data_IF_972475090952
#
_entry.id   IF_972475090952
#
_cell.length_a   1.000
_cell.length_b   1.000
_cell.length_c   1.000
_cell.angle_alpha   90.00
_cell.angle_beta   90.00
_cell.angle_gamma   90.00
#
_symmetry.space_group_name_H-M   'P 1'
#
loop_
_entity.id
_entity.type
_entity.pdbx_description
1 polymer ?
#
# COMPACT_ATOMS: atom_id res chain seq x y z
N UNK A 1 4.29 14.08 11.80
CA UNK A 1 5.10 13.66 13.16
C UNK A 1 5.38 12.07 12.54
N UNK A 2 6.42 11.36 12.34
CA UNK A 2 6.40 9.86 12.17
C UNK A 2 6.52 9.26 13.49
N UNK A 3 5.67 8.26 13.44
CA UNK A 3 5.74 7.42 13.95
C UNK A 3 6.77 6.16 14.02
N UNK A 4 7.07 5.38 15.02
CA UNK A 4 7.80 4.96 15.22
C UNK A 4 7.53 3.32 15.49
N UNK A 5 7.64 2.12 14.42
CA UNK A 5 7.34 0.61 14.83
C UNK A 5 7.92 0.17 15.49
N UNK A 6 7.57 -0.37 16.89
CA UNK A 6 8.07 -0.84 17.99
C UNK A 6 7.68 -2.98 17.31
N UNK A 7 8.80 -3.29 17.71
CA UNK A 7 8.60 -5.02 17.18
C UNK A 7 7.41 -5.55 17.56
N UNK A 8 6.71 -4.98 18.60
CA UNK A 8 5.69 -5.94 19.24
C UNK A 8 4.56 -5.41 18.20
N UNK A 9 4.62 -4.32 17.55
CA UNK A 9 3.60 -4.03 16.98
C UNK A 9 3.25 -4.37 15.44
N UNK A 10 2.10 -5.14 15.87
CA UNK A 10 1.46 -5.75 14.44
C UNK A 10 1.23 -4.41 13.15
N UNK A 11 2.23 -5.23 12.03
CA UNK A 11 2.03 -4.22 10.62
C UNK A 11 0.98 -4.83 9.94
N UNK A 12 -0.04 -3.58 9.45
CA UNK A 12 -0.79 -3.96 8.26
C UNK A 12 -0.88 -3.64 7.03
N UNK A 13 -0.36 -4.01 5.61
CA UNK A 13 -0.87 -3.34 4.54
C UNK A 13 -1.92 -4.10 4.00
N UNK A 14 -3.21 -3.07 4.01
CA UNK A 14 -4.21 -3.77 3.16
C UNK A 14 -4.49 -3.04 1.33
N UNK A 15 -4.51 -4.08 0.42
CA UNK A 15 -4.70 -4.35 -0.57
C UNK A 15 -6.17 -4.05 -1.23
N UNK A 16 -6.30 -3.73 -2.11
CA UNK A 16 -7.85 -4.07 -2.51
C UNK A 16 -7.46 -4.73 -3.63
N UNK A 17 -8.59 -6.03 -3.71
CA UNK A 17 -8.44 -6.83 -5.10
C UNK A 17 -7.19 -7.19 -5.39
N UNK A 18 -6.16 -8.45 -5.16
CA UNK A 18 -5.13 -9.01 -5.15
C UNK A 18 -5.24 -9.31 -7.00
N UNK A 19 -5.80 -9.43 -7.92
CA UNK A 19 -5.69 -10.04 -8.99
C UNK A 19 -4.61 -9.29 -9.88
N UNK A 20 -4.03 -8.03 -9.52
CA UNK A 20 -2.99 -7.68 -10.45
C UNK A 20 -1.51 -8.38 -10.09
N UNK A 21 -1.69 -9.01 -9.12
CA UNK A 21 -0.65 -10.07 -8.47
C UNK A 21 -0.60 -11.23 -7.99
N UNK A 22 0.49 -12.32 -8.17
CA UNK A 22 0.38 -13.67 -8.06
C UNK A 22 0.55 -13.26 -6.16
N UNK A 23 -0.69 -13.85 -5.22
CA UNK A 23 -0.76 -13.99 -3.96
C UNK A 23 0.73 -14.49 -3.18
N UNK A 24 1.69 -15.25 -3.89
CA UNK A 24 2.92 -16.11 -3.86
C UNK A 24 3.47 -14.98 -3.98
N UNK A 25 3.93 -14.06 -4.89
CA UNK A 25 4.41 -13.37 -5.16
C UNK A 25 4.70 -12.08 -4.01
N UNK A 26 3.63 -11.66 -3.34
CA UNK A 26 3.16 -10.60 -2.44
C UNK A 26 3.19 -11.41 -1.42
N UNK A 27 3.27 -12.67 -0.58
CA UNK A 27 3.70 -13.44 0.18
C UNK A 27 5.20 -13.42 0.52
N UNK A 28 6.07 -13.52 -0.65
CA UNK A 28 7.22 -13.09 -0.54
C UNK A 28 8.29 -11.85 -0.39
N UNK A 29 7.17 -10.91 -0.43
CA UNK A 29 7.85 -9.67 0.39
C UNK A 29 7.53 -9.35 1.61
N UNK A 30 5.83 -10.04 1.70
CA UNK A 30 5.55 -9.53 3.24
C UNK A 30 5.79 -10.53 4.54
N UNK A 31 5.74 -11.93 4.00
CA UNK A 31 5.75 -13.17 5.34
C UNK A 31 7.03 -12.74 5.91
N UNK A 32 8.56 -12.10 5.13
CA UNK A 32 9.38 -12.81 5.73
C UNK A 32 10.62 -11.53 6.76
N UNK A 33 9.02 -10.55 6.56
CA UNK A 33 8.90 -9.17 7.44
C UNK A 33 8.34 -9.35 8.69
N UNK A 34 7.27 -10.39 8.77
CA UNK A 34 6.50 -10.17 9.56
C UNK A 34 5.34 -9.40 9.50
N UNK A 35 5.03 -8.84 8.34
CA UNK A 35 3.83 -8.10 7.61
C UNK A 35 2.91 -8.60 6.91
N UNK A 36 1.62 -8.35 7.80
CA UNK A 36 0.29 -8.82 7.28
C UNK A 36 -0.51 -8.16 6.40
N UNK A 37 -0.74 -9.16 5.13
CA UNK A 37 -1.28 -8.97 3.71
C UNK A 37 -3.13 -9.01 4.32
N UNK A 38 -3.43 -7.63 4.02
CA UNK A 38 -5.59 -7.98 4.18
C UNK A 38 -5.79 -7.45 3.04
N UNK A 39 -6.39 -8.34 2.08
CA UNK A 39 -7.53 -7.85 1.00
C UNK A 39 -8.55 -7.47 0.76
N UNK A 40 -9.22 -6.36 0.46
CA UNK A 40 -10.41 -6.34 0.17
C UNK A 40 -11.18 -6.69 -1.10
N UNK A 41 -12.07 -6.91 -1.35
CA UNK A 41 -12.84 -7.35 -2.55
C UNK A 41 -13.65 -6.32 -3.12
N UNK A 42 -14.44 -5.36 -2.19
CA UNK A 42 -15.33 -4.91 -2.30
C UNK A 42 -14.17 -2.88 -1.66
N UNK A 43 -15.21 -1.99 -2.31
CA UNK A 43 -15.07 -0.92 -1.55
C UNK A 43 -15.33 -0.97 -0.12
N UNK A 44 -16.19 -1.26 -0.01
CA UNK A 44 -17.12 -1.74 1.15
C UNK A 44 -16.41 -2.07 2.19
N UNK A 45 -16.01 -3.05 2.18
CA UNK A 45 -14.89 -4.19 2.44
C UNK A 45 -13.46 -3.13 3.11
N UNK A 46 -13.12 -2.56 2.16
CA UNK A 46 -12.16 -2.09 2.25
C UNK A 46 -11.88 -1.15 3.28
N UNK A 47 -13.46 -0.53 3.38
CA UNK A 47 -13.46 0.92 4.40
C UNK A 47 -13.89 0.22 5.94
N UNK A 48 -14.37 -1.05 5.50
CA UNK A 48 -14.74 -1.50 6.94
C UNK A 48 -13.41 -2.23 7.71
N UNK A 49 -12.66 -2.79 7.01
CA UNK A 49 -11.30 -3.31 7.65
C UNK A 49 -10.37 -2.26 7.84
N UNK A 50 -10.38 -1.14 7.29
CA UNK A 50 -9.70 -0.20 7.94
C UNK A 50 -10.31 1.03 9.53
N UNK A 51 -11.61 0.77 9.18
CA UNK A 51 -12.29 0.79 10.56
C UNK A 51 -11.94 0.09 11.75
N UNK A 52 -11.52 -1.58 11.26
CA UNK A 52 -11.42 -2.66 12.41
C UNK A 52 -10.24 -2.45 13.17
N UNK A 53 -9.05 -2.36 12.04
CA UNK A 53 -7.85 -2.92 11.70
C UNK A 53 -6.79 -1.43 11.89
N UNK A 54 -5.55 -1.48 12.73
CA UNK A 54 -4.73 -0.50 12.56
C UNK A 54 -4.16 -1.01 11.15
N UNK A 55 -4.02 0.01 10.01
CA UNK A 55 -3.51 -0.04 9.03
C UNK A 55 -2.51 0.83 8.79
N UNK A 56 -1.33 0.33 8.07
CA UNK A 56 -0.44 1.35 7.97
C UNK A 56 0.09 2.10 6.73
N UNK A 57 -0.22 1.20 6.00
CA UNK A 57 -0.57 1.82 3.95
C UNK A 57 -1.28 1.08 3.35
N UNK A 58 -1.81 1.73 2.09
CA UNK A 58 -3.07 0.79 1.36
C UNK A 58 -2.46 0.81 -0.29
N UNK A 59 -2.97 -0.35 -0.40
CA UNK A 59 -2.37 -0.14 -2.14
C UNK A 59 -3.94 -0.63 -2.92
N UNK A 60 -4.29 -0.04 -3.40
CA UNK A 60 -5.12 0.43 -4.21
C UNK A 60 -5.25 0.47 -5.96
N UNK A 61 -6.29 -0.68 -6.63
CA UNK A 61 -5.77 -0.82 -8.16
C UNK A 61 -7.19 -0.07 -8.50
N UNK A 62 -6.35 0.69 -9.52
CA UNK A 62 -7.42 1.86 -10.10
C UNK A 62 -8.12 0.98 -11.17
N UNK A 63 -8.24 -0.02 -11.55
CA UNK A 63 -8.64 -0.47 -13.30
C UNK A 63 -9.61 -1.51 -12.06
N UNK A 64 -9.79 -2.07 -10.78
CA UNK A 64 -10.51 -2.35 -10.35
C UNK A 64 -11.94 -2.10 -10.46
N UNK A 65 -12.91 -2.67 -11.60
CA UNK A 65 -14.15 -2.24 -11.31
C UNK A 65 -15.04 -2.51 -9.93
N UNK A 66 -14.43 -3.67 -9.08
CA UNK A 66 -15.33 -3.68 -8.32
C UNK A 66 -14.89 -2.79 -6.76
N UNK A 67 -13.93 -2.31 -6.85
CA UNK A 67 -13.35 -1.77 -6.10
C UNK A 67 -13.53 -0.03 -6.35
N UNK A 68 -13.81 0.68 -7.45
CA UNK A 68 -13.71 2.00 -7.77
C UNK A 68 -12.70 2.45 -7.10
N UNK A 69 -11.21 2.18 -7.30
CA UNK A 69 -9.99 2.83 -6.61
C UNK A 69 -10.14 4.26 -6.25
N UNK A 70 -10.63 4.94 -6.96
CA UNK A 70 -10.22 6.75 -7.25
C UNK A 70 -11.80 7.02 -6.10
N UNK A 71 -13.14 6.50 -5.75
CA UNK A 71 -13.61 6.65 -4.90
C UNK A 71 -13.30 6.37 -3.69
N UNK A 72 -12.46 5.07 -3.53
CA UNK A 72 -11.81 4.83 -2.40
C UNK A 72 -11.04 5.44 -2.00
N UNK A 73 -10.20 6.27 -2.80
CA UNK A 73 -9.28 6.91 -2.20
C UNK A 73 -10.13 8.50 -1.52
N UNK A 74 -10.76 9.25 -2.25
CA UNK A 74 -11.29 10.18 -1.09
C UNK A 74 -11.79 9.82 0.11
N UNK A 75 -12.27 8.94 0.17
CA UNK A 75 -13.22 8.48 1.49
C UNK A 75 -11.58 8.13 2.33
N UNK A 76 -11.08 7.11 1.64
CA UNK A 76 -9.75 7.61 2.83
C UNK A 76 -9.00 8.88 3.14
N UNK A 77 -8.67 9.86 2.30
CA UNK A 77 -8.06 10.88 2.43
C UNK A 77 -9.09 11.66 3.60
N UNK A 78 -10.39 11.73 3.05
CA UNK A 78 -11.37 12.21 4.28
C UNK A 78 -11.14 11.71 5.51
N UNK A 79 -11.52 10.58 5.45
CA UNK A 79 -11.63 10.08 7.20
C UNK A 79 -10.40 9.74 7.44
N UNK A 80 -9.12 9.59 7.08
CA UNK A 80 -8.02 8.63 7.30
C UNK A 80 -6.96 9.63 6.18
N UNK A 81 -6.85 10.95 6.48
CA UNK A 81 -6.03 11.83 5.70
C UNK A 81 -4.57 11.54 5.70
N UNK A 82 -4.29 10.94 6.87
CA UNK A 82 -2.44 10.19 6.89
C UNK A 82 -2.41 8.91 6.67
N UNK A 83 -3.16 8.09 6.27
CA UNK A 83 -2.99 6.81 5.83
C UNK A 83 -2.25 7.14 4.21
N UNK A 84 -1.12 6.31 4.32
CA UNK A 84 -0.55 6.12 3.01
C UNK A 84 -1.36 5.86 2.17
N UNK A 85 -0.85 5.67 1.14
CA UNK A 85 -1.86 5.11 -0.28
C UNK A 85 -0.84 5.35 -1.32
N UNK A 86 -0.91 3.83 -2.10
CA UNK A 86 -0.24 3.55 -3.47
C UNK A 86 -0.92 3.43 -4.58
N UNK A 87 -0.98 3.90 -5.72
CA UNK A 87 -1.68 3.02 -6.73
C UNK A 87 -1.50 2.49 -7.62
N UNK A 88 -2.56 1.62 -8.41
CA UNK A 88 -1.60 0.33 -9.32
C UNK A 88 -2.88 1.30 -10.74
N UNK A 89 -2.36 1.22 -11.51
CA UNK A 89 -3.03 1.50 -12.76
C UNK A 89 -2.54 0.91 -14.45
N UNK A 90 -3.29 0.55 -15.03
CA UNK A 90 -2.78 0.29 -16.42
C UNK A 90 -2.53 1.60 -17.29
N UNK A 91 -3.26 2.20 -17.06
CA UNK A 91 -3.33 4.09 -18.02
C UNK A 91 -2.91 5.15 -17.11
N UNK A 92 -1.48 5.60 -16.42
CA UNK A 92 -1.29 6.29 -16.31
C UNK A 92 -1.31 7.59 -17.08
N UNK A 93 -1.96 8.26 -17.37
CA UNK A 93 -2.51 9.34 -18.11
C UNK A 93 -2.57 10.74 -17.24
N UNK A 94 -1.95 11.75 -17.89
CA UNK A 94 -1.54 12.87 -17.03
C UNK A 94 -3.12 13.44 -16.46
N UNK A 95 -4.02 12.99 -16.60
CA UNK A 95 -5.50 13.44 -15.89
C UNK A 95 -5.22 12.63 -14.83
N UNK A 96 -4.92 11.88 -14.59
CA UNK A 96 -4.99 10.28 -13.41
C UNK A 96 -3.91 10.72 -12.62
N UNK A 97 -2.34 11.49 -12.98
CA UNK A 97 -1.51 11.53 -12.17
C UNK A 97 -1.89 13.11 -11.73
N UNK A 98 -2.69 14.00 -11.96
CA UNK A 98 -3.08 15.14 -12.06
C UNK A 98 -3.89 15.14 -10.49
N UNK A 99 -4.73 14.06 -10.55
CA UNK A 99 -5.65 13.56 -9.70
C UNK A 99 -5.36 13.01 -8.09
N UNK A 100 -4.66 11.97 -9.02
CA UNK A 100 -3.66 11.11 -7.96
C UNK A 100 -2.64 12.20 -6.60
N UNK A 101 -2.11 13.16 -7.80
CA UNK A 101 -1.34 14.45 -6.73
C UNK A 101 -2.13 15.23 -5.83
N UNK A 102 -3.59 15.31 -5.92
CA UNK A 102 -4.17 16.27 -5.63
C UNK A 102 -4.85 15.32 -4.65
N UNK A 103 -4.99 13.94 -4.70
CA UNK A 103 -5.21 13.13 -3.21
C UNK A 103 -4.09 12.71 -2.30
N UNK A 104 -3.36 13.49 -2.65
CA UNK A 104 -2.26 13.19 -1.96
C UNK A 104 -1.37 11.94 -1.58
N UNK A 105 -1.80 10.89 -2.99
CA UNK A 105 -1.39 9.45 -3.19
C UNK A 105 0.54 9.73 -2.79
N UNK A 106 1.12 8.15 -2.38
CA UNK A 106 2.47 8.35 -2.04
C UNK A 106 3.26 8.01 -3.43
N UNK A 107 2.82 7.37 -3.88
CA UNK A 107 2.77 7.04 -5.46
C UNK A 107 2.19 6.16 -6.60
N UNK A 108 2.83 6.25 -7.52
CA UNK A 108 1.96 5.84 -8.64
C UNK A 108 2.67 4.45 -9.11
N UNK A 109 2.07 3.33 -9.44
CA UNK A 109 2.92 2.20 -9.91
C UNK A 109 2.33 1.52 -11.35
N UNK A 110 2.73 1.49 -12.60
CA UNK A 110 2.07 1.38 -13.56
C UNK A 110 2.15 -0.72 -13.24
N UNK A 111 1.34 -0.89 -14.23
CA UNK A 111 0.82 -2.34 -14.22
C UNK A 111 1.32 -3.04 -15.65
N UNK A 112 2.02 -3.93 -15.81
CA UNK A 112 1.91 -5.09 -14.77
C UNK A 112 3.11 -4.52 -13.93
N UNK A 113 2.53 -5.38 -12.09
CA UNK A 113 2.88 -4.58 -11.39
C UNK A 113 4.31 -5.09 -11.20
N UNK A 114 5.73 -4.78 -11.37
CA UNK A 114 7.04 -5.35 -10.80
C UNK A 114 7.31 -5.29 -9.27
N UNK A 115 7.66 -6.45 -9.03
CA UNK A 115 7.26 -6.75 -6.99
C UNK A 115 8.57 -6.37 -6.85
N UNK A 116 9.50 -5.44 -7.48
CA UNK A 116 10.94 -5.03 -6.81
C UNK A 116 10.83 -3.78 -6.79
N UNK A 117 9.84 -3.00 -7.88
CA UNK A 117 9.76 -1.53 -7.89
C UNK A 117 8.81 -1.19 -6.61
N UNK A 118 7.50 -2.33 -6.54
CA UNK A 118 6.33 -2.17 -5.45
C UNK A 118 7.22 -2.49 -3.95
N UNK A 119 8.26 -3.08 -3.71
CA UNK A 119 9.07 -3.30 -2.50
C UNK A 119 10.17 -1.91 -2.29
N UNK A 120 10.64 -1.21 -3.59
CA UNK A 120 11.20 -0.20 -3.16
C UNK A 120 10.52 1.30 -2.76
N UNK A 121 9.08 0.85 -3.72
CA UNK A 121 8.10 2.44 -3.01
C UNK A 121 7.73 2.00 -1.31
N UNK A 122 7.42 0.64 -0.99
CA UNK A 122 7.15 0.47 0.69
C UNK A 122 7.92 0.76 1.27
N UNK A 123 9.58 0.44 0.45
CA UNK A 123 10.66 0.72 1.79
C UNK A 123 10.95 2.09 1.74
N UNK A 124 10.37 2.75 1.14
CA UNK A 124 10.46 4.60 0.86
C UNK A 124 9.28 5.24 1.69
N UNK A 125 8.19 4.65 1.76
CA UNK A 125 7.56 5.11 2.45
C UNK A 125 7.13 4.68 3.82
N UNK A 126 7.58 3.54 4.50
CA UNK A 126 7.92 3.04 5.51
C UNK A 126 8.94 3.97 5.90
N UNK A 127 10.37 4.11 5.27
CA UNK A 127 11.06 4.82 5.86
C UNK A 127 10.69 6.42 6.07
N UNK A 128 9.72 7.24 5.20
CA UNK A 128 9.95 8.72 5.31
C UNK A 128 8.51 8.43 6.81
N UNK A 129 7.17 7.54 6.49
CA UNK A 129 6.28 7.89 7.49
C UNK A 129 6.21 7.53 8.28
N UNK A 130 7.18 5.98 8.71
CA UNK A 130 7.43 5.22 9.88
C UNK A 130 9.03 5.15 10.65
N UNK A 131 9.57 5.58 9.81
CA UNK A 131 11.10 5.86 10.25
C UNK A 131 11.60 4.37 10.30
N UNK A 132 11.13 3.40 9.45
CA UNK A 132 11.25 1.95 9.62
C UNK A 132 11.81 1.56 8.49
N UNK A 133 12.83 0.36 8.20
CA UNK A 133 13.77 -0.28 7.70
C UNK A 133 13.00 -1.33 7.22
N UNK A 134 11.71 -1.99 7.57
CA UNK A 134 11.33 -3.03 6.98
C UNK A 134 11.26 -3.43 5.99
N UNK A 135 11.10 -3.25 5.01
CA UNK A 135 11.10 -3.40 3.50
C UNK A 135 12.33 -3.26 2.87
N UNK A 136 13.28 -2.90 3.67
CA UNK A 136 15.00 -2.66 3.09
C UNK A 136 15.57 -3.87 3.05
N UNK A 137 17.12 -3.66 2.52
CA UNK A 137 17.62 -5.14 2.59
C UNK A 137 18.13 -5.31 3.85
N UNK A 138 17.74 -7.01 4.48
CA UNK A 138 18.66 -7.31 5.98
C UNK A 138 19.94 -7.25 5.89
N UNK A 139 20.44 -6.38 6.63
CA UNK A 139 21.60 -5.98 6.85
C UNK A 139 22.85 -7.03 6.47
N UNK A 140 23.47 -6.86 5.69
CA UNK A 140 24.92 -8.15 5.53
C UNK A 140 25.09 -8.39 6.70
N UNK A 141 25.58 -9.92 7.25
CA UNK A 141 26.63 -10.46 8.11
C UNK A 141 27.80 -10.44 7.57
N UNK A 142 28.76 -10.01 8.37
CA UNK A 142 29.87 -10.26 7.86
C UNK A 142 30.44 -11.27 8.53
N UNK A 143 31.27 -12.16 8.38
CA UNK A 143 31.72 -13.37 9.19
C UNK A 143 33.23 -12.82 8.98
#
# INVERSE_FOLDING_TARGET
>A
MVSNLSQLEEVNVLVSDANWAWPEALRRIFRPRGVNLLVAESASEFVHIIEKKRIHTTIVDMDSEQSNGLATIRIIRIEYPLLPCILLTSTAGKSLLGKALQLDVFSVIDKPVDMHILREQLNRLFLKKYNSSLFGDPPRIRN
#
